data_IF_233102296967
#
_entry.id   IF_233102296967
#
_cell.length_a   1.000
_cell.length_b   1.000
_cell.length_c   1.000
_cell.angle_alpha   90.00
_cell.angle_beta   90.00
_cell.angle_gamma   90.00
#
_symmetry.space_group_name_H-M   'P 1'
#
loop_
_entity.id
_entity.type
_entity.pdbx_description
1 polymer ?
#
# COMPACT_ATOMS: atom_id res chain seq x y z
N UNK A 1 -44.41 -69.44 12.97
CA UNK A 1 -45.27 -69.00 12.20
C UNK A 1 -45.86 -67.75 13.02
N UNK A 2 -46.29 -66.89 12.18
CA UNK A 2 -47.13 -67.33 11.19
C UNK A 2 -47.93 -66.57 10.43
N UNK A 3 -48.05 -65.72 9.44
CA UNK A 3 -48.95 -64.97 9.14
C UNK A 3 -50.05 -63.60 9.52
N UNK A 4 -50.32 -63.00 8.77
CA UNK A 4 -51.00 -61.61 10.03
C UNK A 4 -50.55 -60.10 9.81
N UNK A 5 -50.70 -59.90 8.43
CA UNK A 5 -50.74 -58.70 7.45
C UNK A 5 -52.72 -58.35 7.54
N UNK A 6 -53.36 -57.34 7.06
CA UNK A 6 -52.80 -55.97 7.14
C UNK A 6 -53.51 -55.48 8.22
N UNK A 7 -54.19 -54.00 8.31
CA UNK A 7 -54.39 -52.94 7.74
C UNK A 7 -53.94 -51.61 8.35
N UNK A 8 -53.84 -50.65 7.26
CA UNK A 8 -54.30 -49.17 7.17
C UNK A 8 -54.75 -48.45 8.97
N UNK A 9 -54.16 -46.75 8.44
CA UNK A 9 -55.10 -46.10 9.34
C UNK A 9 -55.02 -45.43 10.81
N UNK A 10 -54.28 -45.23 11.34
CA UNK A 10 -53.67 -44.58 12.44
C UNK A 10 -52.88 -43.33 12.63
N UNK A 11 -51.86 -42.58 13.02
CA UNK A 11 -52.93 -41.61 13.82
C UNK A 11 -52.78 -40.31 13.45
N UNK A 12 -54.34 -39.73 14.27
CA UNK A 12 -53.79 -38.31 14.95
C UNK A 12 -52.21 -37.83 15.25
N UNK A 13 -52.09 -36.23 14.73
CA UNK A 13 -51.10 -35.27 15.28
C UNK A 13 -50.96 -34.85 16.49
N UNK A 14 -50.45 -33.91 17.28
CA UNK A 14 -49.85 -33.36 17.40
C UNK A 14 -48.36 -32.94 17.54
N UNK A 15 -47.72 -31.49 16.28
CA UNK A 15 -46.62 -30.60 17.47
C UNK A 15 -45.95 -29.44 16.98
N UNK A 16 -45.99 -28.73 18.09
CA UNK A 16 -45.45 -27.29 17.88
C UNK A 16 -44.23 -27.24 18.35
N UNK A 17 -43.84 -26.56 18.29
CA UNK A 17 -43.53 -24.91 17.95
C UNK A 17 -42.60 -24.08 17.14
N UNK A 18 -42.80 -23.16 17.05
CA UNK A 18 -41.86 -21.70 16.45
C UNK A 18 -40.25 -21.62 15.66
N UNK A 19 -40.36 -20.79 14.75
CA UNK A 19 -39.10 -20.18 14.42
C UNK A 19 -39.39 -19.20 13.50
N UNK A 20 -38.58 -18.11 13.58
CA UNK A 20 -38.82 -16.43 12.96
C UNK A 20 -39.11 -15.74 11.71
N UNK A 21 -39.37 -15.17 11.13
CA UNK A 21 -39.69 -14.95 9.75
C UNK A 21 -37.94 -14.80 8.68
N UNK A 22 -38.11 -15.92 7.45
CA UNK A 22 -37.11 -16.05 6.61
C UNK A 22 -37.63 -14.67 5.71
N UNK A 23 -36.68 -14.10 4.88
CA UNK A 23 -36.85 -13.12 4.15
C UNK A 23 -37.07 -13.66 2.91
N UNK A 24 -38.21 -12.99 2.23
CA UNK A 24 -37.79 -13.52 0.38
C UNK A 24 -36.49 -13.19 -0.21
N UNK A 25 -35.86 -14.25 -1.37
CA UNK A 25 -34.58 -13.79 -1.72
C UNK A 25 -35.66 -13.22 -3.02
N UNK A 26 -34.70 -11.80 -2.80
CA UNK A 26 -34.92 -10.73 -4.17
C UNK A 26 -34.66 -11.43 -5.35
N UNK A 27 -35.50 -11.55 -6.31
CA UNK A 27 -34.71 -12.84 -7.18
C UNK A 27 -34.09 -11.29 -8.46
N UNK A 28 -32.60 -11.54 -8.65
CA UNK A 28 -31.58 -10.99 -9.24
C UNK A 28 -32.22 -10.93 -10.85
N UNK A 29 -32.14 -10.04 -10.97
CA UNK A 29 -33.23 -9.65 -12.53
C UNK A 29 -32.22 -10.04 -13.69
N UNK A 30 -31.68 -11.21 -13.74
CA UNK A 30 -30.37 -11.74 -15.08
C UNK A 30 -30.51 -12.92 -15.15
N UNK A 31 -31.16 -13.14 -16.75
CA UNK A 31 -31.46 -14.47 -17.18
C UNK A 31 -30.23 -15.11 -18.06
N UNK A 32 -30.63 -16.19 -18.38
CA UNK A 32 -28.71 -17.10 -19.24
C UNK A 32 -28.92 -16.12 -20.48
N UNK A 33 -28.10 -15.39 -20.76
CA UNK A 33 -27.84 -14.56 -21.89
C UNK A 33 -27.74 -12.89 -22.22
N UNK A 34 -28.24 -12.41 -20.84
CA UNK A 34 -28.18 -11.01 -20.67
C UNK A 34 -26.28 -10.69 -20.40
N UNK A 35 -25.54 -9.84 -21.04
CA UNK A 35 -24.28 -9.37 -20.75
C UNK A 35 -24.27 -8.74 -19.08
N UNK A 36 -23.86 -9.71 -18.27
CA UNK A 36 -23.71 -8.86 -16.94
C UNK A 36 -23.05 -7.76 -17.14
N UNK A 37 -23.75 -6.14 -16.44
CA UNK A 37 -23.22 -5.09 -15.89
C UNK A 37 -21.80 -5.28 -15.76
N UNK A 38 -20.84 -4.26 -16.24
CA UNK A 38 -19.13 -4.27 -15.96
C UNK A 38 -19.29 -4.00 -14.04
N UNK A 39 -18.57 -4.82 -13.41
CA UNK A 39 -18.45 -4.92 -12.05
C UNK A 39 -17.60 -3.23 -11.79
N UNK A 40 -18.63 -2.52 -11.10
CA UNK A 40 -18.38 -1.36 -11.37
C UNK A 40 -16.63 -0.73 -10.65
N UNK A 41 -15.69 -0.53 -11.53
CA UNK A 41 -14.99 -0.40 -11.30
C UNK A 41 -14.57 0.85 -9.97
N UNK A 42 -14.18 0.40 -8.80
CA UNK A 42 -13.83 1.47 -7.56
C UNK A 42 -13.05 2.67 -7.92
N UNK A 43 -13.20 3.13 -9.31
CA UNK A 43 -12.16 4.24 -9.28
C UNK A 43 -13.24 5.76 -8.97
N UNK A 44 -13.74 5.73 -8.08
CA UNK A 44 -14.38 6.62 -6.97
C UNK A 44 -13.34 7.70 -6.46
N UNK A 45 -13.48 9.04 -6.81
CA UNK A 45 -12.74 10.03 -6.52
C UNK A 45 -10.70 10.05 -6.78
N UNK A 46 -10.92 10.70 -7.08
CA UNK A 46 -10.56 12.47 -7.25
C UNK A 46 -10.93 13.02 -8.78
N UNK A 47 -11.63 13.40 -9.51
CA UNK A 47 -11.71 14.57 -10.40
C UNK A 47 -10.48 15.80 -10.04
N UNK A 48 -9.70 15.99 -10.47
CA UNK A 48 -8.39 16.76 -10.63
C UNK A 48 -8.79 18.24 -9.88
N UNK A 49 -8.48 18.17 -8.20
CA UNK A 49 -7.98 19.35 -7.88
C UNK A 49 -6.99 20.37 -8.71
N UNK A 50 -7.07 21.39 -8.47
CA UNK A 50 -6.42 21.69 -9.26
C UNK A 50 -5.00 22.07 -9.89
N UNK A 51 -4.09 21.43 -10.75
CA UNK A 51 -2.96 21.72 -11.39
C UNK A 51 -3.21 23.46 -11.52
N UNK A 52 -3.03 24.45 -10.45
CA UNK A 52 -2.34 25.98 -10.70
C UNK A 52 -0.80 25.69 -11.11
N UNK A 53 -0.39 26.68 -11.42
CA UNK A 53 1.10 26.75 -12.30
C UNK A 53 1.92 26.68 -11.32
N UNK A 54 1.79 26.06 -10.23
CA UNK A 54 3.85 25.48 -9.56
C UNK A 54 4.41 24.74 -10.50
N UNK A 55 5.74 24.39 -9.50
CA UNK A 55 6.32 22.99 -10.12
C UNK A 55 5.57 21.87 -9.57
N UNK A 56 5.81 21.10 -10.55
CA UNK A 56 4.90 19.87 -9.38
C UNK A 56 5.68 18.94 -8.37
N UNK A 57 4.94 18.78 -7.52
CA UNK A 57 5.40 18.69 -5.82
C UNK A 57 6.64 17.42 -6.19
N UNK A 58 6.40 16.03 -6.73
CA UNK A 58 7.53 15.43 -7.75
C UNK A 58 8.95 16.13 -8.04
N UNK A 59 8.96 17.71 -9.08
CA UNK A 59 10.03 18.19 -9.45
C UNK A 59 10.46 18.72 -8.34
N UNK A 60 9.89 19.54 -7.25
CA UNK A 60 10.23 20.31 -6.02
C UNK A 60 10.90 19.36 -5.09
N UNK A 61 10.92 18.32 -5.10
CA UNK A 61 10.99 16.84 -3.81
C UNK A 61 12.77 16.70 -4.59
N UNK A 62 12.55 15.97 -5.93
CA UNK A 62 13.87 15.63 -7.11
C UNK A 62 14.38 17.21 -7.46
N UNK A 63 14.05 18.05 -7.37
CA UNK A 63 15.29 18.88 -7.68
C UNK A 63 16.20 19.27 -6.10
N UNK A 64 15.52 19.29 -5.18
CA UNK A 64 15.82 19.22 -3.90
C UNK A 64 16.68 17.97 -3.74
N UNK A 65 16.54 17.23 -4.01
CA UNK A 65 17.03 15.80 -3.82
C UNK A 65 18.69 16.24 -4.91
N UNK A 66 18.26 16.22 -5.77
CA UNK A 66 19.75 16.59 -6.57
C UNK A 66 21.12 17.93 -6.35
N UNK A 67 19.74 18.64 -5.44
CA UNK A 67 21.05 19.87 -5.29
C UNK A 67 21.68 19.33 -3.97
N UNK A 68 21.07 17.98 -2.85
CA UNK A 68 22.42 18.07 -1.90
C UNK A 68 22.69 16.16 -1.96
N UNK A 69 22.78 15.85 -2.95
CA UNK A 69 23.33 14.83 -3.15
C UNK A 69 24.91 14.85 -3.64
N UNK A 70 25.14 16.10 -4.01
CA UNK A 70 26.57 16.42 -4.78
C UNK A 70 27.23 17.15 -3.15
N UNK A 71 26.59 17.45 -1.86
CA UNK A 71 26.97 18.27 -1.13
C UNK A 71 27.25 17.02 0.13
N UNK A 72 26.99 15.88 -0.08
CA UNK A 72 26.50 14.46 0.42
C UNK A 72 27.92 13.83 0.46
N UNK A 73 28.61 13.69 -0.66
CA UNK A 73 29.14 13.30 -1.64
C UNK A 73 30.39 13.75 -1.65
N UNK A 74 30.54 15.20 -1.54
CA UNK A 74 31.96 16.17 -0.85
C UNK A 74 32.34 16.04 -0.05
N UNK A 75 31.24 16.25 1.50
CA UNK A 75 31.37 15.71 2.88
C UNK A 75 32.16 13.98 2.76
N UNK A 76 31.37 13.30 2.18
CA UNK A 76 32.23 11.81 1.87
C UNK A 76 33.62 11.80 1.56
N UNK A 77 34.06 12.68 0.79
CA UNK A 77 34.99 13.22 0.37
C UNK A 77 35.71 13.84 0.97
N UNK A 78 35.65 14.40 1.92
CA UNK A 78 36.14 15.53 3.05
C UNK A 78 36.25 14.26 4.18
N UNK A 79 35.52 13.64 4.29
CA UNK A 79 35.89 12.28 5.34
C UNK A 79 34.77 12.64 6.72
N UNK A 80 34.05 13.93 6.63
CA UNK A 80 32.70 13.66 7.50
C UNK A 80 31.43 12.92 7.50
N UNK A 81 31.67 11.67 7.58
CA UNK A 81 30.95 10.74 7.48
C UNK A 81 29.75 11.28 8.06
N UNK A 82 29.44 11.42 9.07
CA UNK A 82 28.42 12.01 9.99
C UNK A 82 27.73 12.81 9.17
N UNK A 83 28.00 14.14 8.90
CA UNK A 83 27.73 14.57 7.82
C UNK A 83 27.16 14.54 6.19
N UNK A 84 28.14 13.41 5.60
CA UNK A 84 27.33 12.73 4.68
C UNK A 84 26.11 11.96 5.03
N UNK A 85 26.11 11.00 5.48
CA UNK A 85 24.72 9.95 6.24
C UNK A 85 23.38 10.85 6.34
N UNK A 86 23.70 12.25 7.27
CA UNK A 86 22.63 12.99 7.61
C UNK A 86 22.22 13.53 6.05
N UNK A 87 22.84 14.55 5.03
CA UNK A 87 22.35 14.56 4.32
C UNK A 87 22.00 13.67 2.80
N UNK A 88 22.29 12.41 3.32
CA UNK A 88 21.95 11.17 2.56
C UNK A 88 20.82 10.64 2.95
N UNK A 89 20.61 10.53 4.16
CA UNK A 89 19.37 10.35 4.99
C UNK A 89 18.46 11.65 4.34
N UNK A 90 18.43 12.85 4.71
CA UNK A 90 17.91 13.79 3.72
C UNK A 90 17.53 13.88 2.41
N UNK A 91 18.53 13.15 1.13
CA UNK A 91 18.30 13.10 -0.28
C UNK A 91 17.28 11.50 -0.22
N UNK A 92 16.92 10.69 0.71
CA UNK A 92 16.12 9.61 0.48
C UNK A 92 15.11 9.94 1.03
N UNK A 93 15.00 11.06 1.72
CA UNK A 93 13.37 11.38 2.20
C UNK A 93 12.64 12.06 1.13
N UNK A 94 13.23 13.14 0.58
CA UNK A 94 12.91 13.78 -0.66
C UNK A 94 12.59 12.76 -1.53
N UNK A 95 13.48 12.36 -1.50
CA UNK A 95 13.23 10.80 -2.85
C UNK A 95 12.15 9.88 -2.45
N UNK A 96 11.62 9.69 -1.49
CA UNK A 96 10.25 9.14 -0.47
C UNK A 96 9.25 9.73 -1.07
N UNK A 97 9.49 11.15 -0.74
CA UNK A 97 8.34 12.15 -0.44
C UNK A 97 7.67 12.55 -2.33
N UNK A 98 8.93 12.32 -3.21
CA UNK A 98 8.93 12.68 -4.58
C UNK A 98 7.86 11.01 -5.11
N UNK A 99 8.71 9.95 -4.54
CA UNK A 99 7.82 8.44 -5.06
C UNK A 99 6.54 8.78 -4.89
N UNK A 100 6.37 9.04 -3.67
CA UNK A 100 4.99 9.11 -2.98
C UNK A 100 3.64 10.27 -3.98
N UNK A 101 4.20 11.33 -3.98
CA UNK A 101 3.51 12.26 -5.17
C UNK A 101 3.23 11.84 -6.70
N UNK A 102 4.57 11.00 -6.71
CA UNK A 102 4.46 10.59 -8.24
C UNK A 102 3.61 9.27 -8.29
N UNK A 103 3.94 8.26 -7.90
CA UNK A 103 2.93 7.11 -7.60
C UNK A 103 3.45 5.68 -8.53
N UNK A 104 3.17 4.63 -8.47
CA UNK A 104 3.80 3.48 -9.48
C UNK A 104 2.46 3.19 -10.85
N UNK A 105 2.61 4.57 -11.55
CA UNK A 105 2.24 4.78 -12.95
C UNK A 105 2.56 5.73 -13.17
N UNK A 106 3.58 6.54 -12.93
CA UNK A 106 3.82 7.38 -13.58
C UNK A 106 5.16 7.58 -14.28
N UNK A 107 5.62 8.55 -15.44
CA UNK A 107 6.80 7.98 -16.21
C UNK A 107 7.93 8.23 -15.60
N UNK A 108 8.15 9.28 -13.71
CA UNK A 108 8.82 9.67 -13.30
C UNK A 108 9.53 8.19 -12.14
N UNK A 109 8.39 7.53 -12.06
CA UNK A 109 8.36 6.67 -10.92
C UNK A 109 9.64 5.63 -10.69
N UNK A 110 9.71 4.92 -12.15
CA UNK A 110 11.30 4.18 -12.09
C UNK A 110 12.63 4.68 -11.90
N UNK A 111 12.38 5.91 -12.04
CA UNK A 111 14.31 6.61 -11.51
C UNK A 111 13.98 7.23 -10.43
N UNK A 112 12.99 7.26 -9.80
CA UNK A 112 13.29 8.21 -8.65
C UNK A 112 13.08 6.91 -7.74
N UNK A 113 12.41 5.44 -7.94
CA UNK A 113 13.06 4.31 -7.45
C UNK A 113 14.40 3.75 -7.48
N UNK A 114 15.08 3.99 -8.33
CA UNK A 114 16.56 3.87 -8.72
C UNK A 114 17.13 4.62 -8.61
N UNK A 115 17.36 5.90 -8.29
CA UNK A 115 17.92 6.94 -7.31
C UNK A 115 18.11 6.35 -5.73
N UNK A 116 16.55 6.00 -5.36
CA UNK A 116 16.32 5.91 -4.03
C UNK A 116 17.27 4.43 -3.70
N UNK A 117 17.25 3.51 -4.44
CA UNK A 117 18.39 2.37 -4.27
C UNK A 117 19.57 2.91 -4.33
N UNK A 118 19.89 3.49 -5.40
CA UNK A 118 21.76 4.27 -5.03
C UNK A 118 21.68 4.81 -4.03
N UNK A 119 21.23 5.80 -3.69
CA UNK A 119 21.10 6.58 -2.26
C UNK A 119 21.19 5.73 -1.18
N UNK A 120 20.27 4.56 -0.56
CA UNK A 120 20.73 3.40 0.02
C UNK A 120 21.27 2.58 -0.30
N UNK A 121 22.45 2.69 -1.01
CA UNK A 121 23.75 1.81 -1.06
C UNK A 121 24.57 3.16 -0.79
N UNK A 122 25.26 4.05 -0.96
CA UNK A 122 25.54 5.03 -0.05
C UNK A 122 25.41 5.15 0.94
N UNK A 123 24.11 5.14 1.81
CA UNK A 123 23.81 4.83 3.45
C UNK A 123 24.45 3.44 4.13
N UNK A 124 24.33 2.65 3.24
CA UNK A 124 24.72 1.22 3.63
C UNK A 124 26.30 1.00 3.62
N UNK A 125 27.09 2.01 2.68
CA UNK A 125 28.16 2.15 2.60
C UNK A 125 28.66 3.38 3.57
N UNK A 126 28.30 4.05 4.09
CA UNK A 126 28.67 5.15 4.90
C UNK A 126 28.40 4.29 6.31
N UNK A 127 27.44 3.49 6.63
CA UNK A 127 26.92 3.00 8.23
C UNK A 127 28.19 1.80 7.97
N UNK A 128 28.81 1.27 6.71
CA UNK A 128 29.83 0.13 7.26
C UNK A 128 31.44 0.86 7.62
N UNK A 129 31.71 2.10 7.67
CA UNK A 129 32.31 3.14 8.12
C UNK A 129 32.28 3.77 9.36
N UNK A 130 30.95 3.51 9.84
CA UNK A 130 31.01 3.85 11.26
C UNK A 130 30.97 3.33 12.65
N UNK A 131 32.18 3.75 13.55
CA UNK A 131 32.46 2.48 14.71
C UNK A 131 31.42 2.49 15.00
N UNK A 132 31.08 1.10 15.76
CA UNK A 132 30.32 0.10 16.08
C UNK A 132 29.50 0.82 17.35
N UNK A 133 30.11 1.91 18.07
CA UNK A 133 29.78 2.65 19.23
C UNK A 133 29.34 3.56 18.71
N UNK A 134 28.60 4.18 17.69
CA UNK A 134 27.72 5.59 17.18
C UNK A 134 26.54 4.91 16.64
N UNK A 135 26.33 3.42 16.22
CA UNK A 135 25.42 2.53 16.32
C UNK A 135 24.94 2.25 17.50
N UNK A 136 25.16 2.46 18.95
CA UNK A 136 24.62 2.16 20.22
C UNK A 136 23.45 3.47 20.49
N UNK A 137 22.44 3.09 20.90
CA UNK A 137 21.57 4.38 21.26
C UNK A 137 22.38 4.77 22.53
N UNK A 138 22.44 6.26 22.87
CA UNK A 138 22.76 6.89 23.90
C UNK A 138 22.67 6.13 24.80
N UNK A 139 23.10 5.33 25.96
CA UNK A 139 22.02 4.80 27.21
C UNK A 139 21.74 5.78 27.85
N UNK A 140 20.72 6.26 28.24
CA UNK A 140 20.15 7.05 29.04
C UNK A 140 20.74 6.97 30.58
N UNK A 141 21.11 7.73 30.96
CA UNK A 141 21.47 8.13 32.49
C UNK A 141 20.70 9.21 32.98
#
# INVERSE_FOLDING_TARGET
PGHGQPFWLKPFGPSSPASPAASRPAAMPYTRGDRIPEPHSRRGKMASAGRTEGKSVVEEHFSKAQEVEPQAMDKLRGGDMYEALSLFMEVKKELAEAAYASGPGSPNYSTIMEASEATQKNIDFVNGYLPYEFLMEPKHS
#
